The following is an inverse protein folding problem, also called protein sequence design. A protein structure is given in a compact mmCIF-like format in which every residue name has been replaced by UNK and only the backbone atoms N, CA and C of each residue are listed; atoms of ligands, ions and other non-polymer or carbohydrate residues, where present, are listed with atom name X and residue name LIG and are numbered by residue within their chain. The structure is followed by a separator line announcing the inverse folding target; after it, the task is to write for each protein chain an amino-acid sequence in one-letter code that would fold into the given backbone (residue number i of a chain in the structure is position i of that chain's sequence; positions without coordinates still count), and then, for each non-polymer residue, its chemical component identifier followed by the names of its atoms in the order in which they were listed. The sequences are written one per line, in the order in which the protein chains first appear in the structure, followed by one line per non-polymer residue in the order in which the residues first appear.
data_IF_672718400340
#
_entry.id   IF_672718400340
#
_cell.length_a   1.000
_cell.length_b   1.000
_cell.length_c   1.000
_cell.angle_alpha   90.00
_cell.angle_beta   90.00
_cell.angle_gamma   90.00
#
_symmetry.space_group_name_H-M   'P 1'
#
loop_
_entity.id
_entity.type
_entity.pdbx_description
1 polymer ?
#
# COMPACT_ATOMS: atom_id res chain seq x y z
N UNK A 1 51.93 -8.13 -38.04
CA UNK A 1 50.35 -8.37 -38.69
C UNK A 1 49.59 -9.36 -37.58
N UNK A 2 49.83 -10.30 -37.03
CA UNK A 2 49.40 -10.95 -35.96
C UNK A 2 48.80 -10.04 -34.90
N UNK A 3 49.26 -9.19 -33.95
CA UNK A 3 49.11 -8.13 -33.23
C UNK A 3 47.94 -7.63 -33.82
N UNK A 4 47.70 -7.32 -35.16
CA UNK A 4 46.89 -6.28 -35.29
C UNK A 4 45.52 -7.34 -35.51
N UNK A 5 45.88 -8.30 -35.62
CA UNK A 5 44.87 -9.23 -36.41
C UNK A 5 43.59 -9.39 -35.12
N UNK A 6 44.65 -10.19 -34.20
CA UNK A 6 43.99 -9.99 -32.53
C UNK A 6 43.78 -9.35 -32.02
N UNK A 7 43.77 -7.65 -31.82
CA UNK A 7 43.32 -6.81 -31.90
C UNK A 7 41.93 -6.40 -32.73
N UNK A 8 41.84 -6.84 -34.02
CA UNK A 8 41.03 -6.36 -34.63
C UNK A 8 39.41 -7.82 -34.22
N UNK A 9 39.97 -9.12 -33.80
CA UNK A 9 38.86 -9.93 -33.68
C UNK A 9 38.65 -9.55 -32.44
N UNK A 10 39.08 -9.16 -31.30
CA UNK A 10 39.21 -8.67 -30.15
C UNK A 10 38.05 -7.25 -30.27
N UNK A 11 38.01 -6.33 -30.82
CA UNK A 11 37.35 -5.25 -31.04
C UNK A 11 36.03 -5.76 -31.61
N UNK A 12 36.00 -7.04 -32.36
CA UNK A 12 34.82 -7.43 -32.75
C UNK A 12 33.77 -7.86 -31.90
N UNK A 13 34.71 -9.15 -31.17
CA UNK A 13 33.93 -9.90 -29.48
C UNK A 13 33.62 -8.70 -29.07
N UNK A 14 34.27 -7.52 -28.45
CA UNK A 14 33.90 -6.58 -27.93
C UNK A 14 32.47 -5.67 -28.72
N UNK A 15 32.57 -5.63 -29.35
CA UNK A 15 31.52 -4.88 -30.10
C UNK A 15 30.11 -5.69 -30.18
N UNK A 16 30.09 -7.28 -30.66
CA UNK A 16 29.16 -7.69 -30.50
C UNK A 16 28.87 -7.62 -29.26
N UNK A 17 29.17 -7.99 -27.99
CA UNK A 17 29.27 -8.09 -26.61
C UNK A 17 28.26 -6.80 -26.50
N UNK A 18 28.91 -5.91 -26.45
CA UNK A 18 28.39 -4.23 -25.97
C UNK A 18 27.06 -4.00 -26.84
N UNK A 19 26.56 -4.54 -28.26
CA UNK A 19 25.35 -4.34 -28.48
C UNK A 19 24.13 -5.23 -28.52
N UNK A 20 24.84 -6.85 -27.62
CA UNK A 20 23.87 -7.66 -27.04
C UNK A 20 23.69 -6.87 -25.44
N UNK A 21 24.72 -6.16 -24.68
CA UNK A 21 24.06 -5.76 -23.65
C UNK A 21 23.10 -4.19 -23.85
N UNK A 22 23.48 -3.57 -24.74
CA UNK A 22 22.53 -2.55 -25.01
C UNK A 22 20.83 -2.97 -25.28
N UNK A 23 20.81 -3.89 -25.95
CA UNK A 23 19.72 -4.16 -26.37
C UNK A 23 19.07 -4.84 -25.08
N UNK A 24 19.41 -5.67 -23.98
CA UNK A 24 19.20 -5.78 -23.00
C UNK A 24 18.58 -4.85 -22.09
N UNK A 25 19.37 -3.56 -22.24
CA UNK A 25 19.24 -2.73 -21.04
C UNK A 25 17.81 -1.78 -21.99
N UNK A 26 17.85 -2.03 -23.01
CA UNK A 26 16.80 -1.06 -24.17
C UNK A 26 15.46 -1.89 -23.72
N UNK A 27 15.69 -3.27 -23.71
CA UNK A 27 14.53 -4.20 -23.40
C UNK A 27 14.06 -3.54 -22.00
N UNK A 28 14.85 -4.07 -20.57
CA UNK A 28 14.60 -3.40 -19.54
C UNK A 28 14.07 -2.46 -19.49
N UNK A 29 14.19 -1.52 -19.90
CA UNK A 29 14.30 0.26 -19.78
C UNK A 29 12.67 0.23 -20.42
N UNK A 30 12.13 0.05 -21.31
CA UNK A 30 10.82 -0.19 -21.93
C UNK A 30 10.14 -0.90 -20.88
N UNK A 31 10.59 -2.19 -20.69
CA UNK A 31 9.13 -3.05 -19.49
C UNK A 31 9.52 -2.13 -18.16
N UNK A 32 10.10 -1.34 -17.69
CA UNK A 32 10.06 -0.83 -16.90
C UNK A 32 9.44 0.36 -16.85
N UNK A 33 9.70 1.05 -18.03
CA UNK A 33 8.61 2.74 -18.10
C UNK A 33 7.07 2.20 -18.46
N UNK A 34 7.24 0.95 -19.05
CA UNK A 34 5.78 -0.02 -18.99
C UNK A 34 4.98 0.14 -17.92
N UNK A 35 5.65 -0.72 -16.86
CA UNK A 35 5.35 -0.89 -15.63
C UNK A 35 5.11 0.46 -14.76
N UNK A 36 5.75 0.91 -14.85
CA UNK A 36 5.39 2.95 -14.06
C UNK A 36 4.60 3.40 -14.43
N UNK A 37 4.52 3.03 -15.78
CA UNK A 37 2.96 3.95 -16.62
C UNK A 37 1.99 3.08 -16.09
N UNK A 38 1.70 2.45 -15.83
CA UNK A 38 0.65 1.88 -15.32
C UNK A 38 0.47 2.09 -13.76
N UNK A 39 1.47 1.75 -13.16
CA UNK A 39 1.23 2.20 -11.31
C UNK A 39 0.96 3.65 -11.46
N UNK A 40 1.48 4.01 -12.42
CA UNK A 40 1.06 5.78 -12.10
C UNK A 40 -0.75 5.85 -12.33
N UNK A 41 -1.15 5.47 -13.71
CA UNK A 41 -2.84 5.33 -13.77
C UNK A 41 -3.22 4.60 -12.56
N UNK A 42 -2.70 3.49 -12.08
CA UNK A 42 -3.54 3.12 -10.47
C UNK A 42 -3.46 4.24 -9.77
N UNK A 43 -2.28 4.56 -9.51
CA UNK A 43 -2.43 5.54 -8.15
C UNK A 43 -2.90 6.95 -8.54
N UNK A 44 -3.00 7.54 -9.83
CA UNK A 44 -3.56 8.50 -9.95
C UNK A 44 -5.26 8.09 -10.05
N UNK A 45 -6.13 6.90 -10.28
CA UNK A 45 -6.91 6.59 -10.17
C UNK A 45 -8.02 6.16 -8.69
N UNK A 46 -6.43 5.78 -7.88
CA UNK A 46 -6.71 5.16 -6.43
C UNK A 46 -7.04 6.59 -5.76
N UNK A 47 -6.27 7.72 -6.13
CA UNK A 47 -6.64 9.18 -5.34
C UNK A 47 -7.76 10.34 -5.78
N UNK A 48 -7.76 9.84 -6.64
CA UNK A 48 -9.30 10.73 -7.07
C UNK A 48 -10.73 9.77 -6.51
N UNK A 49 -10.53 8.46 -6.02
CA UNK A 49 -11.83 7.80 -5.46
C UNK A 49 -11.75 8.40 -4.25
N UNK A 50 -10.09 7.92 -3.57
CA UNK A 50 -10.27 8.45 -2.42
C UNK A 50 -10.52 9.93 -1.66
N UNK A 51 -10.47 10.75 -3.06
CA UNK A 51 -10.67 11.83 -2.91
C UNK A 51 -12.13 12.27 -2.77
N UNK A 52 -12.83 11.68 -3.61
CA UNK A 52 -13.96 11.51 -3.45
C UNK A 52 -15.02 10.80 -2.21
N UNK A 53 -14.74 9.94 -1.63
CA UNK A 53 -14.73 8.95 -0.69
C UNK A 53 -14.77 10.20 1.06
N UNK A 54 -13.65 10.72 0.88
CA UNK A 54 -13.13 11.46 1.54
C UNK A 54 -14.06 12.89 1.86
N UNK A 55 -14.59 13.72 0.93
CA UNK A 55 -15.35 14.41 0.61
C UNK A 55 -16.57 13.81 1.15
N UNK A 56 -16.97 12.67 1.79
CA UNK A 56 -18.28 12.38 2.21
C UNK A 56 -18.33 12.11 3.63
N UNK A 57 -16.95 12.16 4.32
CA UNK A 57 -16.46 11.77 5.64
C UNK A 57 -16.36 13.47 6.47
N UNK A 58 -16.94 13.51 7.54
CA UNK A 58 -17.09 14.43 8.75
C UNK A 58 -15.49 15.18 8.36
N UNK A 59 -14.80 16.13 8.37
CA UNK A 59 -13.64 16.71 8.69
C UNK A 59 -12.61 16.22 9.98
N UNK A 60 -13.19 16.10 10.98
CA UNK A 60 -12.73 15.71 12.29
C UNK A 60 -12.41 14.56 12.50
N UNK A 61 -13.75 13.51 11.73
CA UNK A 61 -13.15 12.37 11.33
C UNK A 61 -12.02 11.41 10.61
N UNK A 62 -12.01 12.57 9.59
CA UNK A 62 -11.17 12.47 8.69
C UNK A 62 -9.47 12.98 9.62
N UNK A 63 -9.60 13.74 9.83
CA UNK A 63 -8.56 14.42 10.43
C UNK A 63 -7.87 13.69 11.83
N UNK A 64 -8.81 12.90 12.20
CA UNK A 64 -8.37 11.79 13.14
C UNK A 64 -7.94 10.32 12.68
N UNK A 65 -8.34 9.75 11.31
CA UNK A 65 -7.91 9.30 10.43
C UNK A 65 -6.59 9.25 10.03
N UNK A 66 -6.32 10.47 9.52
CA UNK A 66 -5.31 10.66 9.05
C UNK A 66 -4.39 10.75 10.43
N UNK A 67 -4.15 11.24 11.33
CA UNK A 67 -3.36 11.51 12.11
C UNK A 67 -2.83 9.78 12.55
N UNK A 68 -3.56 9.28 12.55
CA UNK A 68 -3.59 7.75 12.78
C UNK A 68 -2.64 6.76 12.12
N UNK A 69 -3.12 7.25 10.73
CA UNK A 69 -2.75 6.40 9.15
C UNK A 69 -1.19 7.38 9.68
N UNK A 70 -0.95 7.94 9.83
CA UNK A 70 0.78 8.13 9.96
C UNK A 70 1.45 8.05 11.05
N UNK A 71 0.57 7.48 12.25
CA UNK A 71 1.41 7.15 13.61
C UNK A 71 1.40 5.90 13.23
N UNK A 72 0.48 4.79 12.82
CA UNK A 72 0.03 2.85 12.62
C UNK A 72 0.26 2.70 11.22
N UNK A 73 1.74 2.93 10.54
CA UNK A 73 2.03 2.31 9.31
C UNK A 73 0.94 2.56 8.41
N UNK A 74 0.37 3.64 8.11
CA UNK A 74 -0.62 3.57 6.81
C UNK A 74 -2.03 3.71 6.99
N UNK A 75 -2.02 2.66 8.35
CA UNK A 75 -3.57 2.43 8.53
C UNK A 75 -3.89 2.80 9.51
N UNK A 76 -5.20 3.93 9.64
CA UNK A 76 -5.50 4.42 10.76
C UNK A 76 -7.16 3.92 11.25
N UNK A 77 -7.67 2.87 10.54
CA UNK A 77 -9.30 2.38 10.79
C UNK A 77 -8.72 0.95 10.48
N UNK A 78 -9.44 0.59 11.56
CA UNK A 78 -9.42 -1.10 11.22
C UNK A 78 -10.93 -1.79 11.11
N UNK A 79 -11.02 -2.99 10.31
CA UNK A 79 -12.71 -3.63 10.59
C UNK A 79 -12.42 -4.46 12.43
N UNK A 80 -13.75 -4.28 12.69
CA UNK A 80 -13.90 -5.35 14.01
C UNK A 80 -14.51 -6.72 13.34
N UNK A 81 -13.69 -7.86 13.64
CA UNK A 81 -14.34 -9.03 13.01
C UNK A 81 -14.31 -10.24 14.09
N UNK A 82 -15.60 -10.75 14.62
CA UNK A 82 -15.58 -11.51 15.28
C UNK A 82 -14.74 -11.17 16.98
N UNK A 83 -15.20 -10.57 17.21
CA UNK A 83 -14.25 -9.70 18.25
C UNK A 83 -12.92 -9.28 17.53
N UNK A 84 -12.71 -9.74 16.65
CA UNK A 84 -10.59 -9.23 16.66
C UNK A 84 -10.50 -7.94 15.53
N UNK A 85 -9.65 -7.54 15.99
CA UNK A 85 -9.64 -6.18 15.52
C UNK A 85 -8.36 -6.45 14.49
N UNK A 86 -8.79 -6.44 13.36
CA UNK A 86 -7.96 -6.85 12.05
C UNK A 86 -6.78 -5.95 12.04
N UNK A 87 -6.43 -4.87 12.34
CA UNK A 87 -5.32 -3.64 12.80
C UNK A 87 -4.33 -4.23 13.39
N UNK A 88 -4.40 -4.72 14.80
CA UNK A 88 -3.70 -5.18 15.50
C UNK A 88 -3.39 -7.38 15.65
N UNK A 89 -4.67 -7.81 14.89
CA UNK A 89 -5.03 -8.74 14.88
C UNK A 89 -5.55 -9.81 16.52
N UNK A 90 -6.07 -9.14 17.33
CA UNK A 90 -5.93 -9.40 18.74
C UNK A 90 -7.42 -9.06 18.98
N UNK A 91 -7.68 -10.39 19.76
CA UNK A 91 -9.36 -10.30 20.01
C UNK A 91 -9.08 -9.26 21.42
N UNK A 92 -10.74 -8.64 21.29
CA UNK A 92 -11.18 -8.10 22.36
C UNK A 92 -11.51 -8.72 23.59
N UNK A 93 -11.33 -7.89 24.57
CA UNK A 93 -11.55 -8.45 26.18
C UNK A 93 -12.77 -8.49 26.05
N UNK A 94 -13.43 -9.41 27.38
CA UNK A 94 -15.67 -8.83 27.12
C UNK A 94 -15.26 -7.13 27.64
N UNK A 95 -14.75 -6.84 28.68
CA UNK A 95 -15.09 -5.30 28.88
C UNK A 95 -15.13 -4.88 27.80
N UNK A 96 -13.90 -4.67 26.70
CA UNK A 96 -14.18 -4.14 25.46
C UNK A 96 -15.38 -4.26 24.52
N UNK A 97 -15.40 -5.48 24.48
CA UNK A 97 -17.06 -6.57 24.01
C UNK A 97 -18.16 -5.59 24.26
N UNK A 98 -18.81 -5.71 25.60
CA UNK A 98 -19.75 -5.01 26.09
C UNK A 98 -19.66 -3.83 25.83
N UNK A 99 -18.44 -2.68 25.82
CA UNK A 99 -18.40 -0.65 25.56
C UNK A 99 -18.54 -1.08 24.25
N UNK A 100 -18.37 -2.00 23.24
CA UNK A 100 -18.24 -2.28 21.56
C UNK A 100 -19.91 -2.52 21.38
N UNK A 101 -20.56 -3.10 22.36
CA UNK A 101 -21.69 -3.48 22.12
C UNK A 101 -22.88 -2.36 22.56
N UNK A 102 -22.89 -1.47 23.57
CA UNK A 102 -23.43 -0.92 24.13
C UNK A 102 -23.27 0.45 23.63
N UNK A 103 -22.09 0.57 22.75
CA UNK A 103 -21.83 2.21 22.41
C UNK A 103 -22.54 2.58 21.01
N UNK A 104 -23.33 3.34 21.30
CA UNK A 104 -24.62 3.99 19.82
C UNK A 104 -23.45 4.01 18.57
N UNK A 105 -24.65 3.53 17.55
CA UNK A 105 -24.05 3.31 16.02
C UNK A 105 -22.97 4.07 15.44
N UNK A 106 -23.07 5.74 15.96
CA UNK A 106 -22.05 6.83 15.24
C UNK A 106 -21.39 6.81 16.13
N UNK A 107 -21.03 6.40 17.45
CA UNK A 107 -20.32 6.49 18.37
C UNK A 107 -18.56 5.66 17.70
N UNK A 108 -17.44 6.94 17.80
CA UNK A 108 -16.02 6.28 17.19
C UNK A 108 -15.11 5.32 18.05
N UNK A 109 -15.67 4.17 18.25
CA UNK A 109 -14.42 3.86 19.21
C UNK A 109 -13.38 3.72 18.60
N UNK A 110 -12.56 3.21 19.05
CA UNK A 110 -10.98 2.94 19.14
C UNK A 110 -10.30 1.42 19.45
N UNK A 111 -9.51 0.89 19.54
CA UNK A 111 -8.82 -0.48 19.48
C UNK A 111 -8.45 -0.08 20.92
N UNK A 112 -8.20 -0.39 22.02
CA UNK A 112 -7.36 -0.41 23.14
C UNK A 112 -5.93 -0.58 23.01
N UNK A 113 -5.47 -1.62 22.40
CA UNK A 113 -4.54 -1.82 21.81
C UNK A 113 -3.70 -1.03 21.13
N UNK A 114 -4.24 -0.97 19.57
CA UNK A 114 -3.26 -0.54 18.73
C UNK A 114 -3.98 0.76 18.43
N UNK A 115 -4.83 1.59 19.42
CA UNK A 115 -5.43 2.80 19.04
C UNK A 115 -6.28 2.82 17.77
N UNK A 116 -6.18 2.21 16.67
CA UNK A 116 -7.13 3.02 15.52
C UNK A 116 -8.61 3.00 15.77
N UNK A 117 -9.27 3.31 14.81
CA UNK A 117 -10.87 3.45 14.54
C UNK A 117 -10.98 2.14 14.67
N UNK A 118 -11.94 1.40 15.34
CA UNK A 118 -12.70 0.05 15.18
C UNK A 118 -14.16 0.05 14.60
N UNK A 119 -14.14 -0.20 13.14
CA UNK A 119 -15.07 -0.23 12.81
C UNK A 119 -15.71 -1.60 12.65
N UNK A 120 -16.96 -0.90 13.17
CA UNK A 120 -18.25 -1.70 13.35
C UNK A 120 -18.79 -2.80 11.94
N UNK A 121 -19.04 -3.67 11.88
CA UNK A 121 -20.13 -4.34 11.00
C UNK A 121 -20.70 -5.12 11.16
N UNK A 122 -21.87 -6.08 10.20
CA UNK A 122 -22.55 -6.96 10.71
C UNK A 122 -21.87 -8.20 11.10
N UNK A 123 -20.42 -8.41 10.76
CA UNK A 123 -19.88 -9.38 10.93
C UNK A 123 -18.56 -9.12 12.27
N UNK A 124 -18.79 -8.22 13.09
CA UNK A 124 -18.26 -7.64 14.13
C UNK A 124 -18.66 -8.64 15.45
N UNK A 125 -19.23 -9.71 15.18
CA UNK A 125 -19.42 -10.45 16.26
C UNK A 125 -19.81 -10.62 17.79
N UNK A 126 -20.51 -8.74 17.50
CA UNK A 126 -20.39 -8.41 18.65
C UNK A 126 -22.03 -7.55 19.01
#
# INVERSE_FOLDING_TARGET
MERREAAQERVGELTERAASVQTRIDEATARRDAAAAELEAEVATATKERAVVAGSVPADLLALYDKLRAQQGGVGAARLYQRRCEGCRLELNITEVNEVKAAAPDTVLRCENCRRILVRTADSGV
#
